data_IF_436937897653
#
_entry.id   IF_436937897653
#
_cell.length_a   1.000
_cell.length_b   1.000
_cell.length_c   1.000
_cell.angle_alpha   90.00
_cell.angle_beta   90.00
_cell.angle_gamma   90.00
#
_symmetry.space_group_name_H-M   'P 1'
#
loop_
_entity.id
_entity.type
_entity.pdbx_description
1 polymer ?
#
# COMPACT_ATOMS: atom_id res chain seq x y z
N UNK A 1 -14.33 3.48 -28.70
CA UNK A 1 -12.62 3.18 -29.54
C UNK A 1 -12.40 2.35 -28.41
N UNK A 2 -11.99 0.96 -28.94
CA UNK A 2 -10.93 0.29 -27.86
C UNK A 2 -9.88 0.98 -28.06
N UNK A 3 -9.07 1.05 -27.37
CA UNK A 3 -7.26 1.67 -27.27
C UNK A 3 -6.58 0.68 -27.23
N UNK A 4 -6.12 0.51 -28.79
CA UNK A 4 -4.94 -0.49 -29.05
C UNK A 4 -3.93 -0.59 -28.69
N UNK A 5 -3.47 -1.23 -27.37
CA UNK A 5 -2.51 -1.56 -26.83
C UNK A 5 -0.87 -1.77 -27.20
N UNK A 6 -0.10 -0.52 -27.31
CA UNK A 6 1.02 -0.85 -28.44
C UNK A 6 1.53 -2.36 -27.39
N UNK A 7 2.23 -2.74 -28.32
CA UNK A 7 2.92 -3.92 -28.19
C UNK A 7 4.60 -3.53 -28.10
N UNK A 8 4.83 -3.52 -27.17
CA UNK A 8 6.81 -3.54 -26.85
C UNK A 8 7.18 -2.69 -25.72
N UNK A 9 5.95 -1.72 -25.14
CA UNK A 9 6.64 -1.32 -23.55
C UNK A 9 6.52 -1.68 -22.54
N UNK A 10 7.34 -2.30 -21.94
CA UNK A 10 6.38 -3.36 -20.50
C UNK A 10 6.78 -1.80 -19.80
N UNK A 11 5.43 -1.42 -20.06
CA UNK A 11 5.18 -0.64 -18.80
C UNK A 11 5.39 -1.00 -16.98
N UNK A 12 5.76 0.07 -16.30
CA UNK A 12 5.81 -0.54 -14.65
C UNK A 12 5.09 0.36 -13.69
N UNK A 13 4.42 -0.38 -13.19
CA UNK A 13 3.73 0.84 -11.72
C UNK A 13 4.32 0.71 -10.77
N UNK A 14 5.59 1.71 -10.28
CA UNK A 14 6.02 1.73 -9.17
C UNK A 14 5.73 1.86 -8.18
N UNK A 15 6.18 1.19 -6.98
CA UNK A 15 5.54 1.55 -5.87
C UNK A 15 6.65 1.72 -4.85
N UNK A 16 6.78 2.23 -4.01
CA UNK A 16 7.49 3.67 -2.96
C UNK A 16 7.12 4.05 -1.88
N UNK A 17 7.97 3.40 -0.78
CA UNK A 17 7.91 4.21 0.80
C UNK A 17 8.79 5.22 0.63
N UNK A 18 8.38 6.00 1.73
CA UNK A 18 8.74 6.99 2.31
C UNK A 18 8.68 7.55 3.58
N UNK A 19 9.53 7.94 4.44
CA UNK A 19 9.82 7.97 5.82
C UNK A 19 10.14 10.00 6.43
N UNK A 20 9.12 9.94 7.06
CA UNK A 20 8.85 11.85 7.93
C UNK A 20 8.20 12.50 6.91
N UNK A 21 8.84 13.93 7.19
CA UNK A 21 7.98 14.59 6.49
C UNK A 21 8.89 15.54 4.85
N UNK A 22 9.60 15.36 5.06
CA UNK A 22 10.56 15.35 4.28
C UNK A 22 10.76 14.46 2.98
N UNK A 23 9.62 12.90 2.84
CA UNK A 23 10.13 11.80 2.46
C UNK A 23 11.17 11.24 1.35
N UNK A 24 11.81 11.27 3.05
CA UNK A 24 12.81 10.06 2.28
C UNK A 24 12.90 9.03 2.24
N UNK A 25 12.98 8.49 0.86
CA UNK A 25 12.92 7.25 0.14
C UNK A 25 13.49 5.96 1.06
N UNK A 26 12.47 4.72 1.82
CA UNK A 26 13.24 4.07 2.29
C UNK A 26 13.56 2.48 1.46
N UNK A 27 12.73 2.66 0.41
CA UNK A 27 12.32 1.46 -1.01
C UNK A 27 11.50 1.82 -2.03
N UNK A 28 12.02 1.45 -2.81
CA UNK A 28 11.20 1.45 -4.46
C UNK A 28 11.09 0.16 -4.86
N UNK A 29 10.24 -0.65 -5.62
CA UNK A 29 10.15 -1.87 -6.41
C UNK A 29 9.39 -1.70 -8.06
N UNK A 30 9.85 -1.86 -8.90
CA UNK A 30 9.54 -1.57 -10.23
C UNK A 30 8.75 -2.79 -10.58
N UNK A 31 7.49 -3.12 -10.32
CA UNK A 31 6.72 -4.31 -10.65
C UNK A 31 5.71 -4.09 -12.28
N UNK A 32 5.98 -4.59 -12.63
CA UNK A 32 5.18 -5.14 -14.11
C UNK A 32 4.09 -4.49 -13.79
N UNK A 33 3.77 -3.30 -14.79
CA UNK A 33 2.65 -2.62 -14.39
C UNK A 33 1.13 -3.15 -15.38
N UNK A 34 1.17 -4.42 -15.62
CA UNK A 34 0.20 -5.51 -15.61
C UNK A 34 -0.01 -6.58 -14.85
N UNK A 35 0.72 -6.18 -13.52
CA UNK A 35 0.33 -7.45 -11.96
C UNK A 35 -0.13 -6.32 -11.55
N UNK A 36 -1.50 -7.16 -10.62
CA UNK A 36 -2.12 -6.59 -9.68
C UNK A 36 -1.30 -6.09 -8.39
N UNK A 37 -1.88 -4.57 -8.04
CA UNK A 37 -0.64 -3.68 -7.20
C UNK A 37 -0.92 -4.57 -5.57
N UNK A 38 -1.80 -5.39 -5.62
CA UNK A 38 -1.61 -6.10 -4.40
C UNK A 38 -0.35 -7.22 -4.54
N UNK A 39 -0.39 -7.61 -5.48
CA UNK A 39 0.46 -8.86 -5.28
C UNK A 39 2.09 -8.44 -5.23
N UNK A 40 2.44 -8.80 -4.38
CA UNK A 40 4.01 -8.69 -3.73
C UNK A 40 4.21 -7.75 -2.41
N UNK A 41 2.99 -6.84 -2.28
CA UNK A 41 3.10 -5.86 -1.63
C UNK A 41 3.58 -5.91 -0.13
N UNK A 42 2.86 -7.03 0.17
CA UNK A 42 3.18 -7.81 1.55
C UNK A 42 4.58 -7.99 2.26
N UNK A 43 5.35 -8.35 0.97
CA UNK A 43 6.76 -8.95 0.66
C UNK A 43 7.70 -7.41 1.08
N UNK A 44 7.26 -6.53 0.40
CA UNK A 44 7.72 -4.88 0.01
C UNK A 44 7.61 -4.34 1.49
N UNK A 45 6.33 -4.25 1.81
CA UNK A 45 5.87 -3.59 3.42
C UNK A 45 6.67 -4.53 4.42
N UNK A 46 6.96 -5.52 4.37
CA UNK A 46 8.29 -6.50 5.51
C UNK A 46 9.32 -5.62 5.56
N UNK A 47 9.60 -5.60 4.49
CA UNK A 47 11.27 -4.77 3.82
C UNK A 47 11.40 -2.81 4.14
N UNK A 48 10.76 -2.99 4.28
CA UNK A 48 10.43 -1.49 4.57
C UNK A 48 10.25 -1.30 5.89
N UNK A 49 9.71 -1.91 6.66
CA UNK A 49 9.43 -1.44 7.77
C UNK A 49 10.67 -2.12 8.61
N UNK A 50 11.46 -2.67 8.46
CA UNK A 50 12.34 -3.26 9.01
C UNK A 50 13.68 -2.02 8.74
N UNK A 51 13.48 -1.48 7.67
CA UNK A 51 14.54 -0.39 6.96
C UNK A 51 14.15 0.84 8.04
N UNK A 52 12.56 1.15 8.60
CA UNK A 52 12.31 2.27 9.03
C UNK A 52 12.84 1.98 10.18
N UNK A 53 12.56 0.64 11.43
CA UNK A 53 13.06 0.63 12.72
C UNK A 53 14.49 0.79 12.41
N UNK A 54 15.05 0.89 11.59
CA UNK A 54 16.68 0.76 11.69
C UNK A 54 17.01 2.17 11.70
N UNK A 55 16.09 3.22 11.34
CA UNK A 55 16.38 4.00 11.12
C UNK A 55 15.96 5.24 12.51
N UNK A 56 14.95 4.55 13.48
CA UNK A 56 14.24 5.15 13.93
C UNK A 56 13.57 4.24 15.20
N UNK A 57 13.52 4.42 16.60
CA UNK A 57 13.34 4.01 17.44
C UNK A 57 11.95 4.65 17.92
N UNK A 58 10.59 5.56 17.33
CA UNK A 58 9.49 5.86 17.33
C UNK A 58 8.56 5.23 16.90
N UNK A 59 7.57 5.53 17.77
CA UNK A 59 6.23 3.98 17.01
C UNK A 59 6.18 5.08 15.45
N UNK A 60 6.26 4.06 14.63
CA UNK A 60 5.82 3.99 12.94
C UNK A 60 3.93 4.75 12.98
N UNK A 61 3.89 5.49 12.07
CA UNK A 61 2.72 5.05 11.51
C UNK A 61 2.56 5.14 10.07
N UNK A 62 1.83 4.12 9.55
CA UNK A 62 1.98 3.76 7.84
C UNK A 62 0.89 4.13 7.42
N UNK A 63 0.77 4.90 6.46
CA UNK A 63 -0.33 4.98 5.44
C UNK A 63 -0.47 4.48 4.25
N UNK A 64 -1.56 3.87 3.69
CA UNK A 64 -1.09 3.05 2.66
C UNK A 64 -2.84 3.67 2.00
N UNK A 65 -2.55 3.67 0.60
CA UNK A 65 -4.07 3.91 -0.23
C UNK A 65 -5.02 2.72 -0.40
N UNK A 66 -5.80 2.94 -1.26
CA UNK A 66 -7.12 2.32 -1.12
C UNK A 66 -6.67 0.63 -2.64
N UNK A 67 -5.40 0.82 -2.79
CA UNK A 67 -4.99 -0.39 -3.74
C UNK A 67 -4.39 -1.65 -2.41
N UNK A 68 -4.05 -1.32 -0.88
CA UNK A 68 -3.50 -1.69 -0.52
C UNK A 68 -4.61 -2.35 0.64
N UNK A 69 -5.96 -2.11 0.44
CA UNK A 69 -6.43 -2.53 2.01
C UNK A 69 -7.08 -3.87 2.01
N UNK A 70 -5.69 -5.05 1.88
CA UNK A 70 -6.21 -6.06 2.07
C UNK A 70 -5.96 -6.87 3.19
N UNK A 71 -6.84 -7.44 4.00
CA UNK A 71 -6.61 -8.59 5.47
C UNK A 71 -5.24 -8.84 5.23
N UNK A 72 -4.63 -9.42 4.44
CA UNK A 72 -2.81 -9.69 4.64
C UNK A 72 -2.12 -8.57 4.85
N UNK A 73 -2.40 -7.54 4.28
CA UNK A 73 -2.03 -6.34 4.88
C UNK A 73 -2.16 -5.46 6.36
N UNK A 74 -3.48 -5.83 6.14
CA UNK A 74 -4.03 -5.52 8.02
C UNK A 74 -3.02 -6.48 8.90
N UNK A 75 -3.29 -7.64 9.03
CA UNK A 75 -2.96 -9.00 9.11
C UNK A 75 -1.13 -8.47 9.61
N UNK A 76 -0.53 -8.42 8.30
CA UNK A 76 1.20 -8.04 8.31
C UNK A 76 0.90 -6.28 9.35
N UNK A 77 0.86 -5.91 9.30
CA UNK A 77 0.66 -4.76 10.24
C UNK A 77 0.57 -4.39 11.72
N UNK A 78 -0.75 -5.72 12.17
CA UNK A 78 -0.74 -5.85 13.13
C UNK A 78 0.15 -6.71 14.05
N UNK A 79 1.24 -7.18 13.67
CA UNK A 79 2.47 -8.11 13.87
C UNK A 79 3.55 -6.91 14.74
N UNK A 80 3.34 -5.94 14.60
CA UNK A 80 4.28 -4.57 14.91
C UNK A 80 4.11 -3.88 16.35
N UNK A 81 3.90 -4.55 17.16
CA UNK A 81 3.80 -3.63 18.34
C UNK A 81 3.81 -2.10 18.20
N UNK A 82 4.89 -1.65 17.88
CA UNK A 82 5.00 -0.05 17.21
C UNK A 82 4.58 0.43 15.94
N UNK A 83 3.98 -0.24 15.39
CA UNK A 83 3.15 0.09 14.49
C UNK A 83 1.48 0.87 14.58
N UNK A 84 1.36 1.40 14.14
CA UNK A 84 0.26 2.34 13.89
C UNK A 84 0.21 2.40 12.25
N UNK A 85 -1.71 2.33 11.83
CA UNK A 85 -1.77 2.37 10.35
C UNK A 85 -2.82 2.95 10.08
N UNK A 86 -3.12 3.82 9.24
CA UNK A 86 -4.27 5.02 8.28
C UNK A 86 -4.26 4.03 7.30
N UNK A 87 -5.67 3.16 6.97
CA UNK A 87 -5.70 3.02 5.96
C UNK A 87 -6.97 3.38 4.44
N UNK A 88 -6.54 4.00 3.50
CA UNK A 88 -7.85 4.34 2.79
C UNK A 88 -8.50 3.44 2.68
N UNK A 89 -9.89 2.68 2.95
CA UNK A 89 -10.77 1.51 2.29
C UNK A 89 -11.05 1.48 0.92
N UNK A 90 -11.01 0.18 0.15
CA UNK A 90 -11.78 0.56 -0.63
C UNK A 90 -12.90 -0.01 -0.63
N UNK A 91 -14.02 -0.18 -1.13
CA UNK A 91 -15.25 -0.25 -0.89
C UNK A 91 -15.65 -1.51 -2.01
N UNK A 92 -14.70 -1.93 -3.31
CA UNK A 92 -14.79 -2.38 -4.17
C UNK A 92 -16.73 -2.93 -4.25
N UNK A 93 -17.11 -4.07 -3.27
CA UNK A 93 -18.70 -4.68 -3.59
C UNK A 93 -19.13 -3.99 -2.54
N UNK A 94 -18.94 -3.69 -1.54
CA UNK A 94 -20.02 -2.74 -0.28
C UNK A 94 -20.65 -2.34 -1.09
N UNK A 95 -22.28 -2.18 -0.69
CA UNK A 95 -23.02 -1.47 -0.39
C UNK A 95 -23.01 0.01 -0.10
N UNK A 96 -22.87 0.85 -0.99
CA UNK A 96 -22.26 2.27 -0.36
C UNK A 96 -23.25 3.07 0.12
N UNK A 97 -24.85 2.76 -0.16
CA UNK A 97 -25.81 3.20 0.79
C UNK A 97 -25.85 2.82 1.75
N UNK A 98 -26.08 1.50 2.22
CA UNK A 98 -26.32 0.73 3.27
C UNK A 98 -24.79 1.17 4.17
N UNK A 99 -23.87 1.49 3.70
CA UNK A 99 -22.74 2.15 4.58
C UNK A 99 -22.90 3.80 5.18
N UNK A 100 -23.34 4.13 3.79
CA UNK A 100 -23.40 5.65 4.52
C UNK A 100 -25.09 5.69 5.79
N UNK A 101 -25.89 5.30 5.39
CA UNK A 101 -27.18 4.64 6.56
C UNK A 101 -26.37 4.44 8.14
N UNK A 102 -25.24 3.83 7.74
CA UNK A 102 -24.44 3.58 9.32
C UNK A 102 -23.86 4.77 9.69
N UNK A 103 -23.10 5.16 8.74
CA UNK A 103 -21.82 6.30 9.47
C UNK A 103 -22.92 7.77 9.80
N UNK A 104 -24.21 7.86 9.53
CA UNK A 104 -24.66 9.26 9.58
C UNK A 104 -25.79 9.05 10.29
#
# INVERSE_FOLDING_TARGET
>A
MPTQRKKGCHRYAPIGTYLGQDGWCLGIELPPGSQHSQNGFVDFLRKVLVYAQKITRKRLLVRTDSAHDALETLVELRRHLKVSFIIQWNQRKADVLSWCDRAF
#
